data_IF_028045772953
#
_entry.id   IF_028045772953
#
_cell.length_a   1.000
_cell.length_b   1.000
_cell.length_c   1.000
_cell.angle_alpha   90.00
_cell.angle_beta   90.00
_cell.angle_gamma   90.00
#
_symmetry.space_group_name_H-M   'P 1'
#
loop_
_entity.id
_entity.type
_entity.pdbx_description
1 polymer ?
#
# COMPACT_ATOMS: atom_id res chain seq x y z
N UNK A 1 15.61 25.29 5.45
CA UNK A 1 15.99 24.01 5.90
C UNK A 1 17.26 22.89 4.95
N UNK A 2 17.96 23.02 6.19
CA UNK A 2 19.16 21.82 5.49
C UNK A 2 18.73 20.51 5.80
N UNK A 3 18.19 19.76 4.99
CA UNK A 3 17.49 18.21 4.77
C UNK A 3 19.24 17.63 4.87
N UNK A 4 18.85 16.71 6.38
CA UNK A 4 19.96 15.89 6.71
C UNK A 4 19.25 14.53 6.63
N UNK A 5 19.79 13.58 5.66
CA UNK A 5 19.57 12.51 5.06
C UNK A 5 20.35 11.74 5.87
N UNK A 6 19.40 11.30 6.45
CA UNK A 6 20.36 9.72 7.13
C UNK A 6 19.94 8.79 6.34
N UNK A 7 21.87 8.41 6.51
CA UNK A 7 22.00 7.01 5.71
C UNK A 7 21.74 5.70 6.84
N UNK A 8 20.54 4.62 6.55
CA UNK A 8 20.54 3.59 7.15
C UNK A 8 21.31 2.40 6.86
N UNK A 9 22.10 1.81 7.64
CA UNK A 9 22.79 -0.07 7.72
C UNK A 9 21.73 -0.89 7.58
N UNK A 10 21.44 -1.42 6.55
CA UNK A 10 20.77 -2.68 6.09
C UNK A 10 21.21 -3.79 5.25
N UNK A 11 21.48 -5.02 6.75
CA UNK A 11 21.50 -6.67 5.50
C UNK A 11 21.00 -6.94 4.60
N UNK A 12 21.27 -7.75 3.77
CA UNK A 12 21.00 -8.37 2.61
C UNK A 12 19.19 -8.84 2.39
N UNK A 13 18.52 -8.86 3.25
CA UNK A 13 17.40 -8.73 3.31
C UNK A 13 16.45 -7.48 3.98
N UNK A 14 17.05 -6.32 3.72
CA UNK A 14 17.06 -4.67 4.03
C UNK A 14 16.26 -4.82 5.09
N UNK A 15 16.71 -5.70 6.18
CA UNK A 15 16.08 -5.45 7.70
C UNK A 15 17.79 -4.59 8.21
N UNK A 16 17.25 -4.33 9.22
CA UNK A 16 18.15 -3.76 10.74
C UNK A 16 19.01 -4.36 11.24
N UNK A 17 20.49 -4.47 10.92
CA UNK A 17 21.79 -5.33 11.51
C UNK A 17 21.26 -6.04 13.38
N UNK A 18 20.59 -5.50 13.96
CA UNK A 18 20.43 -5.93 15.26
C UNK A 18 18.66 -6.09 15.52
N UNK A 19 18.13 -6.53 14.15
CA UNK A 19 16.81 -6.44 14.45
C UNK A 19 16.37 -8.06 14.81
N UNK A 20 15.83 -8.61 15.70
CA UNK A 20 15.45 -9.76 16.23
C UNK A 20 14.54 -10.91 14.71
N UNK A 21 15.43 -12.00 14.96
CA UNK A 21 14.70 -12.92 13.96
C UNK A 21 13.42 -13.54 14.78
N UNK A 22 12.56 -14.17 14.05
CA UNK A 22 11.60 -14.78 14.59
C UNK A 22 12.44 -16.26 15.11
N UNK A 23 12.30 -16.81 16.19
CA UNK A 23 12.79 -18.04 16.68
C UNK A 23 12.32 -19.65 16.25
N UNK A 24 10.47 -19.33 15.79
CA UNK A 24 10.23 -20.47 14.84
C UNK A 24 10.52 -20.67 13.87
N UNK A 25 10.95 -21.62 12.91
CA UNK A 25 11.13 -22.06 11.84
C UNK A 25 10.32 -21.48 10.72
N UNK A 26 8.85 -21.73 11.10
CA UNK A 26 7.88 -21.31 10.26
C UNK A 26 7.76 -19.70 10.15
N UNK A 27 8.29 -18.79 10.64
CA UNK A 27 7.78 -17.52 11.25
C UNK A 27 8.78 -16.76 10.18
N UNK A 28 8.63 -16.00 9.23
CA UNK A 28 9.38 -14.94 8.11
C UNK A 28 9.41 -13.66 8.20
N UNK A 29 9.88 -12.82 8.42
CA UNK A 29 9.69 -11.83 7.79
C UNK A 29 9.40 -11.09 6.17
N UNK A 30 8.48 -10.92 5.59
CA UNK A 30 8.37 -11.19 4.25
C UNK A 30 8.19 -9.74 3.36
N UNK A 31 8.75 -9.87 2.61
CA UNK A 31 8.75 -8.60 1.50
C UNK A 31 7.90 -8.92 0.74
N UNK A 32 6.25 -8.30 0.49
CA UNK A 32 5.33 -7.88 0.07
C UNK A 32 5.23 -6.60 -0.52
N UNK A 33 5.59 -6.65 -1.96
CA UNK A 33 5.79 -5.61 -3.01
C UNK A 33 4.12 -4.82 -2.51
N UNK A 34 4.02 -3.33 -2.25
CA UNK A 34 2.48 -2.89 -2.53
C UNK A 34 2.74 -1.80 -3.00
N UNK A 35 1.89 -1.04 -4.00
CA UNK A 35 1.89 0.10 -4.03
C UNK A 35 0.41 0.77 -3.70
N UNK A 36 0.33 2.37 -2.96
CA UNK A 36 -0.41 3.18 -2.36
C UNK A 36 -1.50 3.91 -3.62
N UNK A 37 -2.76 3.30 -3.52
CA UNK A 37 -3.88 4.24 -4.46
C UNK A 37 -4.31 5.21 -3.71
N UNK A 38 -4.00 6.43 -4.13
CA UNK A 38 -4.13 8.15 -3.22
C UNK A 38 -5.36 8.23 -3.54
N UNK A 39 -6.56 8.38 -2.24
CA UNK A 39 -7.77 9.46 -2.52
C UNK A 39 -7.85 10.89 -1.68
N UNK A 40 -7.50 12.00 -2.18
CA UNK A 40 -7.36 13.02 -1.48
C UNK A 40 -8.33 14.16 -1.32
N UNK A 41 -8.92 14.44 -0.53
CA UNK A 41 -9.96 15.32 -0.11
C UNK A 41 -10.00 16.37 0.91
N UNK A 42 -10.68 17.64 1.41
CA UNK A 42 -10.77 18.85 2.55
C UNK A 42 -11.66 17.98 3.00
N UNK A 43 -12.76 16.77 2.60
CA UNK A 43 -13.78 16.16 3.05
C UNK A 43 -13.62 14.59 3.34
N UNK A 44 -13.30 14.26 4.57
CA UNK A 44 -12.56 12.76 4.35
C UNK A 44 -14.12 11.47 4.20
N UNK A 45 -15.30 11.89 4.74
CA UNK A 45 -15.93 10.77 3.96
C UNK A 45 -16.21 10.94 2.26
N UNK A 46 -16.26 12.09 1.84
CA UNK A 46 -16.12 12.18 0.35
C UNK A 46 -14.82 11.64 -0.37
N UNK A 47 -13.33 11.49 0.06
CA UNK A 47 -12.44 10.51 0.20
C UNK A 47 -12.87 9.20 0.14
N UNK A 48 -13.27 8.83 1.65
CA UNK A 48 -13.75 7.21 1.45
C UNK A 48 -15.01 6.57 0.68
N UNK A 49 -15.57 8.14 0.24
CA UNK A 49 -16.77 7.22 -0.65
C UNK A 49 -16.22 7.09 -1.62
N UNK A 50 -15.35 7.90 -2.61
CA UNK A 50 -14.56 7.61 -3.81
C UNK A 50 -13.36 6.43 -3.54
N UNK A 51 -13.14 6.21 -2.58
CA UNK A 51 -12.06 4.52 -2.02
C UNK A 51 -12.92 3.71 -2.22
N UNK A 52 -14.15 3.84 -1.60
CA UNK A 52 -14.99 2.68 -1.44
C UNK A 52 -15.94 2.31 -2.56
N UNK A 53 -15.84 3.48 -3.52
CA UNK A 53 -16.34 3.08 -5.24
C UNK A 53 -15.32 2.44 -5.83
N UNK A 54 -14.27 3.02 -6.02
CA UNK A 54 -13.15 2.34 -6.58
C UNK A 54 -12.62 1.33 -6.44
N UNK A 55 -12.65 0.57 -4.78
CA UNK A 55 -12.34 -1.07 -4.61
C UNK A 55 -13.01 -1.91 -5.20
N UNK A 56 -14.57 -1.26 -5.20
CA UNK A 56 -15.77 -2.48 -6.03
C UNK A 56 -15.46 -2.29 -7.55
N UNK A 57 -15.43 -1.31 -8.09
CA UNK A 57 -14.63 -1.44 -9.40
C UNK A 57 -13.20 -2.03 -10.17
N UNK A 58 -12.74 -1.99 -8.60
CA UNK A 58 -11.41 -2.95 -9.29
C UNK A 58 -11.51 -4.00 -8.86
N UNK A 59 -12.32 -4.42 -8.06
CA UNK A 59 -12.82 -5.93 -7.73
C UNK A 59 -13.64 -6.36 -8.74
N UNK A 60 -14.54 -5.47 -9.33
CA UNK A 60 -15.39 -6.23 -10.33
C UNK A 60 -14.49 -6.37 -11.53
N UNK A 61 -13.53 -5.32 -12.49
CA UNK A 61 -12.81 -5.97 -13.12
C UNK A 61 -11.82 -6.82 -13.02
N UNK A 62 -11.31 -7.20 -11.74
CA UNK A 62 -10.45 -8.21 -11.68
C UNK A 62 -11.25 -9.07 -11.31
N UNK A 63 -12.01 -9.45 -11.14
CA UNK A 63 -13.04 -10.72 -10.80
C UNK A 63 -12.79 -11.44 -9.64
N UNK A 64 -11.96 -10.98 -8.69
CA UNK A 64 -12.07 -11.80 -7.25
C UNK A 64 -11.70 -10.47 -6.30
N UNK A 65 -11.59 -10.43 -5.24
CA UNK A 65 -11.32 -9.42 -4.21
C UNK A 65 -9.76 -8.78 -4.89
N UNK A 66 -9.62 -7.29 -4.53
CA UNK A 66 -8.35 -6.45 -4.64
C UNK A 66 -7.73 -6.74 -3.03
N UNK A 67 -6.06 -8.19 -2.91
CA UNK A 67 -5.48 -7.75 -2.12
C UNK A 67 -4.80 -6.25 -1.97
N UNK A 68 -5.88 -6.08 -0.43
CA UNK A 68 -5.33 -4.80 0.28
C UNK A 68 -4.31 -5.19 1.56
N UNK A 69 -3.32 -4.19 2.04
CA UNK A 69 -2.62 -5.13 2.81
C UNK A 69 -2.22 -4.35 4.27
N UNK A 70 -3.15 -2.93 3.49
CA UNK A 70 -3.10 -1.77 4.82
C UNK A 70 -4.39 -0.73 3.98
N UNK A 71 -4.60 -0.02 4.93
CA UNK A 71 -5.30 1.37 4.81
C UNK A 71 -4.78 2.31 5.99
N UNK A 72 -3.85 3.21 5.24
CA UNK A 72 -3.42 4.34 5.60
C UNK A 72 -3.95 5.82 5.53
N UNK A 73 -4.40 6.54 6.69
CA UNK A 73 -5.27 7.56 6.86
C UNK A 73 -4.13 8.65 7.17
N UNK A 74 -3.33 9.74 6.47
CA UNK A 74 -2.69 10.81 6.43
C UNK A 74 -3.27 12.10 6.63
N UNK A 75 -2.63 13.25 7.08
CA UNK A 75 -3.29 15.05 6.94
C UNK A 75 -1.99 15.58 6.45
N UNK A 76 -2.85 16.89 5.95
CA UNK A 76 -1.73 17.41 5.05
C UNK A 76 -2.09 18.87 5.31
N UNK A 77 -1.51 19.91 6.80
CA UNK A 77 -1.89 20.68 6.85
C UNK A 77 -0.72 21.81 6.09
N UNK A 78 -0.31 21.67 4.96
CA UNK A 78 0.23 23.02 4.02
C UNK A 78 -0.53 23.48 3.36
N UNK A 79 -0.75 24.70 3.50
CA UNK A 79 -1.62 25.83 2.53
C UNK A 79 -2.05 25.15 1.09
N UNK A 80 -3.09 25.16 0.61
CA UNK A 80 -3.55 24.45 -0.84
C UNK A 80 -3.40 23.18 -0.65
N UNK A 81 -3.18 22.52 0.13
CA UNK A 81 -3.29 21.01 0.17
C UNK A 81 -4.49 20.23 0.56
N UNK A 82 -4.94 19.51 -0.47
CA UNK A 82 -6.31 19.05 0.59
C UNK A 82 -5.80 18.11 2.12
N UNK A 83 -6.75 18.40 3.06
CA UNK A 83 -6.35 17.84 4.31
C UNK A 83 -6.19 16.31 4.48
N UNK A 84 -7.02 15.47 3.86
CA UNK A 84 -7.25 14.18 4.35
C UNK A 84 -6.47 13.56 3.25
N UNK A 85 -5.50 12.42 3.42
CA UNK A 85 -5.13 11.85 2.12
C UNK A 85 -5.24 9.78 2.63
N UNK A 86 -6.24 9.52 1.58
CA UNK A 86 -6.93 7.96 2.12
C UNK A 86 -5.42 7.19 1.29
N UNK A 87 -5.25 6.71 1.64
CA UNK A 87 -4.15 5.42 1.07
C UNK A 87 -4.28 4.16 1.49
N UNK A 88 -5.06 2.81 0.39
CA UNK A 88 -4.99 1.78 0.33
C UNK A 88 -3.61 1.11 -0.62
N UNK A 89 -3.10 0.80 0.52
CA UNK A 89 -1.58 -0.20 0.09
C UNK A 89 -2.17 -2.03 -0.57
N UNK A 90 -1.86 -1.72 -2.17
CA UNK A 90 -2.38 -2.72 -2.59
C UNK A 90 -1.15 -4.00 -2.95
N UNK A 91 -1.84 -5.04 -3.16
CA UNK A 91 -0.67 -5.98 -3.73
C UNK A 91 -0.28 -5.78 -4.99
N UNK A 92 0.67 -5.12 -5.56
CA UNK A 92 1.22 -5.16 -6.65
C UNK A 92 0.78 -6.08 -7.78
N UNK A 93 0.85 -7.49 -7.88
CA UNK A 93 0.55 -8.30 -8.78
C UNK A 93 -1.00 -8.08 -9.24
N UNK A 94 -1.96 -7.66 -8.14
CA UNK A 94 -3.15 -7.35 -8.22
C UNK A 94 -3.84 -6.16 -8.94
N UNK A 95 -2.86 -5.24 -8.97
CA UNK A 95 -2.87 -3.60 -9.65
C UNK A 95 -2.02 -4.04 -11.10
N UNK A 96 -1.45 -5.01 -11.17
CA UNK A 96 -1.11 -5.45 -12.70
C UNK A 96 -1.79 -6.42 -13.16
N UNK A 97 -2.79 -6.54 -12.41
CA UNK A 97 -3.75 -7.63 -13.51
C UNK A 97 -3.42 -8.92 -13.79
N UNK A 98 -2.08 -9.15 -12.70
CA UNK A 98 -1.92 -10.53 -12.99
C UNK A 98 -3.08 -11.88 -12.73
N UNK A 99 -3.74 -12.18 -11.84
CA UNK A 99 -5.04 -12.88 -12.14
C UNK A 99 -5.48 -12.95 -13.30
N UNK A 100 -6.09 -12.05 -13.96
CA UNK A 100 -6.42 -11.45 -15.52
C UNK A 100 -5.47 -12.68 -16.01
N UNK A 101 -4.32 -11.87 -16.15
CA UNK A 101 -3.11 -12.51 -17.23
C UNK A 101 -3.45 -14.35 -17.16
N UNK A 102 -3.41 -14.59 -15.48
CA UNK A 102 -3.39 -16.37 -15.33
C UNK A 102 -4.93 -16.69 -15.73
N UNK A 103 -5.42 -16.05 -15.62
CA UNK A 103 -7.14 -17.41 -16.10
C UNK A 103 -7.62 -16.91 -18.03
N UNK A 104 -6.83 -16.09 -18.56
CA UNK A 104 -7.00 -15.81 -20.00
C UNK A 104 -5.44 -16.85 -20.84
N UNK A 105 -4.96 -17.53 -19.83
CA UNK A 105 -4.20 -18.55 -20.49
C UNK A 105 -4.26 -19.98 -19.91
N UNK A 106 -5.74 -20.38 -19.26
CA UNK A 106 -6.24 -21.70 -19.30
C UNK A 106 -7.27 -22.13 -20.30
#
# INVERSE_FOLDING_TARGET
MTEETIQLELDDSGLAPGLPAPENPRDQVQDVPYRPVEFRDDDLPTALERCSAWLRQAQEWLGEPLDVLAIHLDYDDRQGSPYYDVKLLCNEEDLAGVPIAIRNKK
#
